data_IF_342154354744
#
_entry.id   IF_342154354744
#
_cell.length_a   1.000
_cell.length_b   1.000
_cell.length_c   1.000
_cell.angle_alpha   90.00
_cell.angle_beta   90.00
_cell.angle_gamma   90.00
#
_symmetry.space_group_name_H-M   'P 1'
#
loop_
_entity.id
_entity.type
_entity.pdbx_description
1 polymer ?
#
# COMPACT_ATOMS: atom_id res chain seq x y z
N UNK A 1 1.21 -0.01 20.02
CA UNK A 1 0.79 1.01 19.60
C UNK A 1 -0.21 0.75 18.90
N UNK A 2 -1.43 0.94 18.27
CA UNK A 2 -2.02 1.64 17.48
C UNK A 2 -2.24 2.66 16.81
N UNK A 3 -2.71 2.67 15.40
CA UNK A 3 -2.79 4.23 14.56
C UNK A 3 -4.10 3.64 13.90
N UNK A 4 -4.78 4.59 13.52
CA UNK A 4 -5.91 4.28 12.56
C UNK A 4 -5.73 5.37 11.30
N UNK A 5 -6.00 4.64 9.90
CA UNK A 5 -5.95 5.31 9.22
C UNK A 5 -7.48 5.61 8.31
N UNK A 6 -8.13 6.70 8.00
CA UNK A 6 -9.06 6.35 7.17
C UNK A 6 -8.71 6.98 5.74
N UNK A 7 -8.39 6.37 4.26
CA UNK A 7 -8.32 6.44 3.31
C UNK A 7 -9.50 7.94 2.61
N UNK A 8 -8.95 8.86 1.93
CA UNK A 8 -9.40 9.25 1.12
C UNK A 8 -10.27 8.81 -0.10
N UNK A 9 -11.41 8.61 0.00
CA UNK A 9 -11.94 8.03 -1.16
C UNK A 9 -11.72 6.35 -1.31
N UNK A 10 -12.26 5.82 -2.63
CA UNK A 10 -12.50 4.57 -2.51
C UNK A 10 -11.01 3.56 -2.57
N UNK A 11 -10.72 2.13 -1.92
CA UNK A 11 -9.41 1.69 -1.77
C UNK A 11 -9.81 0.19 -1.94
N UNK A 12 -9.60 -0.40 -2.67
CA UNK A 12 -9.19 -1.75 -2.76
C UNK A 12 -7.83 -2.15 -1.96
N UNK A 13 -8.02 -2.74 -0.76
CA UNK A 13 -6.91 -2.55 -0.51
C UNK A 13 -5.96 -4.07 -0.32
N UNK A 14 -6.51 -4.96 -0.47
CA UNK A 14 -6.27 -6.69 -1.46
C UNK A 14 -5.61 -6.26 -2.87
N UNK A 15 -6.88 -5.85 -3.47
CA UNK A 15 -6.29 -5.75 -4.90
C UNK A 15 -4.58 -4.98 -5.41
N UNK A 16 -5.14 -3.20 -4.42
CA UNK A 16 -3.59 -2.76 -4.09
C UNK A 16 -2.52 -3.25 -3.45
N UNK A 17 -2.47 -4.38 -2.28
CA UNK A 17 -1.46 -5.28 -2.46
C UNK A 17 -1.23 -6.42 -3.14
N UNK A 18 -1.66 -6.55 -4.26
CA UNK A 18 -1.74 -7.86 -5.02
C UNK A 18 -0.26 -8.09 -5.42
N UNK A 19 0.22 -6.78 -5.89
CA UNK A 19 1.89 -6.67 -6.18
C UNK A 19 3.00 -7.69 -5.38
N UNK A 20 2.54 -7.63 -4.39
CA UNK A 20 3.70 -8.41 -3.40
C UNK A 20 3.53 -9.77 -3.40
N UNK A 21 2.82 -10.17 -3.74
CA UNK A 21 2.12 -11.59 -4.25
C UNK A 21 2.64 -11.99 -5.70
N UNK A 22 2.83 -11.13 -6.89
CA UNK A 22 2.87 -11.71 -8.05
C UNK A 22 3.71 -12.43 -8.39
N UNK A 23 5.26 -12.41 -7.47
CA UNK A 23 6.29 -13.53 -8.16
C UNK A 23 6.31 -14.69 -7.09
N UNK A 24 5.67 -14.77 -6.45
CA UNK A 24 5.80 -15.96 -5.23
C UNK A 24 5.73 -14.83 -3.88
N UNK A 25 5.76 -15.73 -2.65
CA UNK A 25 6.33 -15.64 -1.40
C UNK A 25 6.92 -13.98 -1.22
N UNK A 26 7.07 -12.93 -0.74
CA UNK A 26 7.86 -12.65 -0.34
C UNK A 26 8.03 -12.30 0.79
N UNK A 27 9.13 -12.79 1.83
CA UNK A 27 9.03 -12.60 2.87
C UNK A 27 9.57 -11.01 4.11
N UNK A 28 9.89 -10.36 2.81
CA UNK A 28 10.20 -8.95 3.15
C UNK A 28 8.30 -8.03 3.63
N UNK A 29 7.77 -8.63 2.45
CA UNK A 29 6.68 -8.03 1.98
C UNK A 29 5.44 -9.00 2.50
N UNK A 30 4.79 -9.32 3.72
CA UNK A 30 4.04 -10.86 3.85
C UNK A 30 2.40 -10.52 3.89
N UNK A 31 1.79 -10.15 3.00
CA UNK A 31 0.40 -10.62 2.64
C UNK A 31 -0.80 -11.54 2.91
N UNK A 32 -1.39 -11.45 4.09
CA UNK A 32 -2.47 -12.57 4.14
C UNK A 32 -4.01 -11.64 3.57
N UNK A 33 -4.99 -12.36 3.49
CA UNK A 33 -6.00 -12.15 4.09
C UNK A 33 -6.28 -10.37 4.20
N UNK A 34 -6.50 -10.59 5.12
CA UNK A 34 -6.66 -9.41 6.21
C UNK A 34 -5.43 -8.69 6.53
N UNK A 35 -4.27 -8.92 6.03
CA UNK A 35 -3.12 -8.24 6.70
C UNK A 35 -2.15 -8.26 6.72
N UNK A 36 -1.49 -7.19 5.92
CA UNK A 36 0.40 -7.17 5.50
C UNK A 36 0.97 -6.91 7.04
N UNK A 37 2.23 -7.46 6.57
CA UNK A 37 3.16 -7.64 7.49
C UNK A 37 4.36 -7.27 6.89
N UNK A 38 5.58 -6.09 7.53
CA UNK A 38 6.70 -5.61 6.88
C UNK A 38 7.53 -5.06 8.12
N UNK A 39 8.85 -5.14 8.32
CA UNK A 39 9.81 -4.27 9.20
C UNK A 39 9.84 -3.23 8.51
N UNK A 40 9.62 -1.80 9.31
CA UNK A 40 10.14 -0.27 9.06
C UNK A 40 11.93 -0.50 9.47
N UNK A 41 12.66 0.44 9.08
CA UNK A 41 13.64 0.85 9.62
C UNK A 41 13.53 2.37 10.13
N UNK A 42 13.50 2.89 11.38
CA UNK A 42 13.53 3.86 11.76
C UNK A 42 15.07 4.23 12.75
N UNK A 43 16.06 5.08 12.38
CA UNK A 43 17.08 5.34 12.40
C UNK A 43 17.87 4.26 12.43
N UNK A 44 18.54 3.56 13.58
CA UNK A 44 19.46 2.02 13.99
C UNK A 44 18.38 1.31 14.65
N UNK A 45 16.80 1.24 14.24
CA UNK A 45 16.17 0.19 14.78
C UNK A 45 15.65 -0.23 13.51
N UNK A 46 15.03 -2.09 13.80
CA UNK A 46 14.39 -2.41 13.38
C UNK A 46 13.01 -2.63 13.63
N UNK A 47 11.56 -2.57 13.32
CA UNK A 47 10.76 -1.98 13.63
C UNK A 47 9.08 -3.07 13.24
N UNK A 48 9.20 -4.43 13.89
CA UNK A 48 8.44 -4.99 12.82
C UNK A 48 6.82 -4.33 13.06
N UNK A 49 5.85 -3.98 11.63
CA UNK A 49 4.16 -3.87 11.82
C UNK A 49 4.05 -4.75 11.30
N UNK A 50 2.30 -4.40 11.96
CA UNK A 50 1.17 -4.98 10.69
C UNK A 50 0.00 -4.05 10.57
N UNK A 51 -0.42 -3.88 9.09
CA UNK A 51 -1.23 -3.59 9.02
C UNK A 51 -2.45 -4.49 8.63
N UNK A 52 -3.77 -3.46 8.90
CA UNK A 52 -5.27 -4.38 9.00
C UNK A 52 -6.05 -3.68 8.61
N UNK A 53 -6.90 -4.14 7.56
CA UNK A 53 -7.75 -3.58 7.30
C UNK A 53 -9.48 -4.31 7.45
N UNK A 54 -10.21 -3.63 7.19
CA UNK A 54 -12.28 -3.81 7.02
C UNK A 54 -12.73 -3.04 6.87
N UNK A 55 -13.83 -3.41 6.37
CA UNK A 55 -14.93 -2.54 5.73
C UNK A 55 -14.75 -3.02 4.34
N UNK A 56 -15.70 -1.96 3.63
CA UNK A 56 -15.91 -2.12 1.87
C UNK A 56 -14.69 -0.84 0.99
N UNK A 57 -15.10 -1.31 0.08
CA UNK A 57 -14.12 -0.47 -1.50
C UNK A 57 -13.91 1.18 -0.64
N UNK A 58 -15.48 1.24 -0.17
CA UNK A 58 -15.81 2.76 -0.18
C UNK A 58 -15.43 3.11 1.47
N UNK A 59 -15.34 2.17 1.96
CA UNK A 59 -15.27 2.43 3.64
C UNK A 59 -13.97 1.85 4.39
N UNK A 60 -13.38 1.73 3.97
CA UNK A 60 -12.25 1.07 3.96
C UNK A 60 -11.71 1.80 5.31
N UNK A 61 -11.19 0.78 6.45
CA UNK A 61 -10.45 1.04 7.51
C UNK A 61 -9.41 0.62 7.33
N UNK A 62 -8.03 1.25 7.83
CA UNK A 62 -7.01 0.60 8.17
C UNK A 62 -6.00 1.10 9.73
N UNK A 63 -5.68 0.05 10.27
CA UNK A 63 -4.92 -0.07 11.46
C UNK A 63 -3.88 -0.30 11.58
N UNK A 64 -2.53 0.45 11.66
CA UNK A 64 -1.02 0.17 11.97
C UNK A 64 -1.29 -0.21 13.10
N UNK A 65 -0.54 -1.70 13.22
CA UNK A 65 -0.24 -2.31 15.06
C UNK A 65 1.28 -2.18 15.32
N UNK A 66 1.74 -1.28 16.14
CA UNK A 66 3.60 -1.72 16.24
C UNK A 66 3.82 -2.49 17.36
N UNK A 67 4.12 -3.73 17.55
CA UNK A 67 4.07 -3.99 18.75
C UNK A 67 5.79 -3.93 19.19
N UNK A 68 5.72 -3.43 20.70
CA UNK A 68 6.87 -3.60 21.26
C UNK A 68 7.71 -1.79 21.48
N UNK A 69 6.81 -1.16 20.22
CA UNK A 69 7.11 -0.08 19.99
C UNK A 69 6.72 0.89 20.28
N UNK A 70 6.82 2.40 20.14
CA UNK A 70 6.61 3.60 20.74
C UNK A 70 7.35 4.76 20.25
N UNK A 71 6.36 5.88 20.23
CA UNK A 71 7.15 6.77 19.80
C UNK A 71 6.95 7.80 18.72
N UNK A 72 6.51 9.10 18.64
CA UNK A 72 6.53 9.76 17.21
C UNK A 72 7.14 9.58 15.96
N UNK A 73 8.09 9.48 16.45
CA UNK A 73 9.25 9.38 15.33
C UNK A 73 9.01 7.68 14.26
N UNK A 74 8.72 6.67 15.43
CA UNK A 74 8.03 5.65 14.87
C UNK A 74 6.42 5.83 13.95
N UNK A 75 5.89 6.22 14.71
CA UNK A 75 4.46 6.78 14.75
C UNK A 75 4.38 7.49 12.80
N UNK A 76 5.06 8.71 12.99
CA UNK A 76 5.21 8.97 11.76
C UNK A 76 5.85 8.25 10.63
N UNK A 77 7.43 7.52 10.60
CA UNK A 77 7.28 7.12 9.58
C UNK A 77 6.51 5.79 9.35
N UNK A 78 5.68 4.56 9.99
CA UNK A 78 4.92 3.85 9.63
C UNK A 78 3.92 4.66 9.02
N UNK A 79 3.12 5.45 9.27
CA UNK A 79 1.85 6.58 8.80
C UNK A 79 2.77 6.70 7.11
N UNK A 80 3.57 6.96 6.82
CA UNK A 80 4.16 7.64 6.02
C UNK A 80 4.48 6.89 4.96
N UNK A 81 4.99 5.40 5.25
CA UNK A 81 5.38 4.14 4.81
C UNK A 81 4.06 3.28 4.20
N UNK A 82 2.75 3.42 5.18
CA UNK A 82 1.75 3.11 4.83
C UNK A 82 1.39 3.49 3.81
N UNK A 83 1.09 4.80 3.55
CA UNK A 83 0.70 5.90 2.59
C UNK A 83 1.03 5.68 1.55
N UNK A 84 2.30 5.73 1.31
CA UNK A 84 3.13 5.47 0.48
C UNK A 84 2.85 4.13 -0.07
N UNK A 85 2.81 2.88 0.55
CA UNK A 85 2.31 1.76 -0.06
C UNK A 85 1.05 1.35 -0.61
N UNK A 86 0.16 2.15 0.16
CA UNK A 86 -1.49 1.95 -0.44
C UNK A 86 -1.57 3.00 -1.51
N UNK A 87 -0.69 3.92 -1.89
CA UNK A 87 -1.15 5.07 -2.50
C UNK A 87 -1.67 6.25 -2.07
N UNK A 88 -2.13 6.35 -0.89
CA UNK A 88 -3.07 7.48 -0.02
C UNK A 88 -3.39 8.39 -0.45
N UNK A 89 -1.82 8.89 -0.75
CA UNK A 89 -1.81 10.17 -1.30
C UNK A 89 -2.14 10.64 -2.58
N UNK A 90 -2.58 10.06 -3.31
CA UNK A 90 -3.23 9.95 -5.10
C UNK A 90 -4.40 10.45 -4.54
N UNK A 91 -5.12 11.56 -5.46
CA UNK A 91 -6.44 12.20 -5.70
C UNK A 91 -6.92 11.33 -7.35
N UNK A 92 -7.74 10.47 -7.03
CA UNK A 92 -8.25 9.42 -8.21
C UNK A 92 -9.59 10.25 -8.62
N UNK A 93 -9.89 11.59 -8.07
CA UNK A 93 -11.58 12.30 -8.33
C UNK A 93 -10.98 12.48 -9.79
N UNK A 94 -10.05 13.02 -10.22
CA UNK A 94 -10.41 13.80 -11.52
C UNK A 94 -10.17 12.28 -12.73
N UNK A 95 -9.13 11.68 -12.40
CA UNK A 95 -9.31 10.23 -13.41
C UNK A 95 -10.53 9.50 -13.42
N UNK A 96 -11.23 9.21 -12.05
CA UNK A 96 -12.37 8.79 -12.23
C UNK A 96 -13.92 9.42 -12.99
N UNK A 97 -13.74 10.65 -13.05
CA UNK A 97 -14.39 11.30 -13.48
C UNK A 97 -13.88 11.57 -15.40
N UNK A 98 -12.96 11.15 -15.49
CA UNK A 98 -12.22 11.32 -17.32
C UNK A 98 -12.55 10.00 -18.10
N UNK A 99 -12.51 8.71 -17.04
CA UNK A 99 -12.67 7.76 -17.20
C UNK A 99 -13.89 7.21 -17.51
N UNK A 100 -15.17 7.41 -17.26
CA UNK A 100 -16.47 7.69 -17.42
C UNK A 100 -16.87 7.94 -18.60
N UNK A 101 -15.95 9.14 -19.52
CA UNK A 101 -16.26 9.23 -20.31
C UNK A 101 -15.85 9.13 -21.52
N UNK A 102 -14.18 7.84 -21.47
CA UNK A 102 -14.31 7.06 -22.03
C UNK A 102 -14.65 5.43 -22.74
N UNK A 103 -15.01 4.96 -23.58
CA UNK A 103 -15.83 3.85 -23.93
C UNK A 103 -14.70 2.42 -23.60
N UNK A 104 -13.12 2.81 -23.28
CA UNK A 104 -12.52 1.85 -23.60
C UNK A 104 -11.97 1.93 -21.99
N UNK A 105 -11.95 2.58 -21.40
CA UNK A 105 -11.32 2.91 -19.96
C UNK A 105 -12.46 2.74 -19.09
N UNK A 106 -13.69 2.89 -18.85
CA UNK A 106 -15.17 2.64 -18.64
C UNK A 106 -14.89 1.60 -17.75
N UNK A 107 -15.19 0.35 -18.39
CA UNK A 107 -15.09 -0.93 -17.79
C UNK A 107 -14.52 -1.35 -17.18
N UNK A 108 -12.88 -1.07 -17.69
CA UNK A 108 -11.53 -0.96 -16.68
C UNK A 108 -11.46 -0.82 -15.45
N UNK A 109 -11.65 0.77 -15.00
CA UNK A 109 -12.28 1.34 -14.12
C UNK A 109 -13.11 0.89 -13.62
N UNK A 110 -14.19 0.39 -14.09
CA UNK A 110 -15.22 -0.36 -13.00
C UNK A 110 -15.00 -1.52 -12.34
N UNK A 111 -14.07 -2.50 -13.10
CA UNK A 111 -13.77 -3.49 -12.92
C UNK A 111 -12.48 -3.46 -12.20
N UNK A 112 -11.76 -2.43 -11.34
CA UNK A 112 -10.50 -2.20 -10.79
C UNK A 112 -10.74 -0.86 -9.89
N UNK A 113 -11.83 -1.12 -9.44
CA UNK A 113 -12.50 0.08 -8.51
C UNK A 113 -11.91 -0.01 -7.46
N UNK A 114 -11.27 0.87 -6.89
CA UNK A 114 -10.49 1.45 -5.80
C UNK A 114 -9.29 0.92 -5.37
N UNK A 115 -8.43 0.24 -6.78
CA UNK A 115 -6.94 -0.08 -6.88
C UNK A 115 -6.33 1.37 -6.66
N UNK A 116 -4.84 1.50 -6.54
CA UNK A 116 -4.57 2.96 -6.23
C UNK A 116 -2.98 2.11 -6.54
N UNK A 117 -2.29 3.20 -7.24
CA UNK A 117 -1.01 3.04 -7.56
C UNK A 117 -0.01 3.00 -6.52
N UNK A 118 0.22 1.61 -5.93
CA UNK A 118 1.27 1.38 -4.97
C UNK A 118 2.69 2.16 -5.12
N UNK A 119 3.45 3.14 -4.07
CA UNK A 119 4.86 3.52 -4.46
C UNK A 119 5.90 2.34 -3.89
N UNK A 120 6.73 2.37 -3.56
CA UNK A 120 8.00 1.47 -3.35
C UNK A 120 7.99 1.79 -1.59
N UNK A 121 8.25 1.17 -0.99
CA UNK A 121 8.36 1.74 0.62
C UNK A 121 9.31 2.57 0.83
N UNK A 122 10.60 2.56 0.12
CA UNK A 122 11.73 3.61 0.05
C UNK A 122 12.21 3.79 -1.42
N UNK A 123 12.84 5.21 -1.44
CA UNK A 123 13.43 4.94 -2.62
C UNK A 123 14.65 4.10 -3.08
N UNK A 124 15.60 3.73 -2.00
CA UNK A 124 16.36 2.76 -2.13
C UNK A 124 15.96 1.07 -2.59
N UNK A 125 14.39 0.70 -2.21
CA UNK A 125 13.81 -0.30 -2.47
C UNK A 125 13.43 0.00 -4.12
N UNK A 126 13.16 0.84 -4.60
CA UNK A 126 12.43 1.37 -5.98
C UNK A 126 13.69 1.61 -6.43
N UNK A 127 15.07 2.01 -6.40
CA UNK A 127 15.93 1.67 -7.26
C UNK A 127 16.50 0.71 -7.49
N UNK A 128 16.84 -0.09 -6.32
CA UNK A 128 17.12 -1.67 -6.60
C UNK A 128 16.38 -2.53 -7.29
N UNK A 129 15.01 -2.56 -6.87
CA UNK A 129 13.56 -3.18 -7.75
C UNK A 129 14.14 -2.94 -9.67
N UNK A 130 13.76 -1.06 -9.97
CA UNK A 130 13.87 -0.82 -11.05
C UNK A 130 15.34 -1.26 -11.84
N UNK A 131 16.78 -1.57 -10.89
CA UNK A 131 17.93 -2.39 -11.82
C UNK A 131 17.77 -3.15 -11.98
N UNK A 132 16.74 -4.23 -11.01
CA UNK A 132 17.12 -5.47 -11.05
C UNK A 132 16.11 -6.61 -12.22
N UNK A 133 15.03 -5.37 -12.21
CA UNK A 133 14.02 -5.55 -13.63
C UNK A 133 14.27 -5.33 -14.70
N UNK A 134 15.33 -4.29 -14.72
CA UNK A 134 15.91 -3.87 -16.47
C UNK A 134 16.79 -5.28 -16.97
N UNK A 135 17.67 -5.74 -15.70
CA UNK A 135 18.96 -6.72 -16.07
C UNK A 135 18.39 -7.82 -16.33
N UNK A 136 17.25 -8.82 -15.38
CA UNK A 136 16.00 -10.00 -15.96
C UNK A 136 15.44 -9.87 -16.91
N UNK A 137 15.52 -10.54 -18.19
CA UNK A 137 14.39 -10.98 -18.94
C UNK A 137 13.64 -11.66 -18.27
N UNK A 138 13.33 -11.62 -17.72
CA UNK A 138 11.42 -12.25 -17.25
C UNK A 138 10.46 -13.04 -18.77
#
# INVERSE_FOLDING_TARGET
>A
MKIALTPDGPLDVRGTLSRYHRWGDDPTNQVGDDVFRRVLRVENRLVPYEVRWTGTVDDARIVIRIPGARGDAISAAAIAEVRRILGLDFDLTGFYRMAKGDLALAPLVESLYGLRPTLSPTPFEMLVGSITAQQINV
#
